data_IF_844525371080
#
_entry.id   IF_844525371080
#
_cell.length_a   1.000
_cell.length_b   1.000
_cell.length_c   1.000
_cell.angle_alpha   90.00
_cell.angle_beta   90.00
_cell.angle_gamma   90.00
#
_symmetry.space_group_name_H-M   'P 1'
#
loop_
_entity.id
_entity.type
_entity.pdbx_description
1 polymer ?
#
# COMPACT_ATOMS: atom_id res chain seq x y z
N UNK A 1 41.39 1.78 -20.07
CA UNK A 1 40.76 2.90 -20.58
C UNK A 1 39.83 3.04 -19.61
N UNK A 2 39.54 4.00 -18.68
CA UNK A 2 38.54 4.17 -17.61
C UNK A 2 37.58 4.18 -17.86
N UNK A 3 36.03 3.58 -17.82
CA UNK A 3 35.20 3.30 -18.08
C UNK A 3 34.45 4.01 -16.66
N UNK A 4 34.35 5.78 -16.91
CA UNK A 4 33.68 6.10 -15.77
C UNK A 4 31.69 5.53 -15.68
N UNK A 5 31.86 4.98 -14.67
CA UNK A 5 30.51 4.84 -13.86
C UNK A 5 30.08 6.29 -13.26
N UNK A 6 29.04 6.80 -14.19
CA UNK A 6 27.97 7.91 -14.35
C UNK A 6 26.75 7.21 -14.29
N UNK A 7 26.35 7.02 -12.89
CA UNK A 7 25.39 6.35 -12.00
C UNK A 7 24.21 7.51 -13.03
N UNK A 8 23.24 6.91 -14.04
CA UNK A 8 22.64 7.75 -14.52
C UNK A 8 20.89 8.22 -13.59
N UNK A 9 21.10 9.70 -13.15
CA UNK A 9 20.15 10.41 -12.28
C UNK A 9 18.95 10.16 -13.31
N UNK A 10 18.19 9.72 -13.13
CA UNK A 10 17.04 9.62 -14.31
C UNK A 10 16.02 10.74 -13.15
N UNK A 11 15.79 11.63 -14.53
CA UNK A 11 14.44 12.62 -14.08
C UNK A 11 13.69 12.24 -13.40
N UNK A 12 13.18 12.92 -12.00
CA UNK A 12 12.10 12.87 -11.43
C UNK A 12 10.93 12.57 -12.23
N UNK A 13 10.09 11.41 -12.36
CA UNK A 13 9.70 10.62 -12.96
C UNK A 13 8.01 10.62 -12.24
N UNK A 14 6.66 10.32 -12.52
CA UNK A 14 5.76 10.09 -12.36
C UNK A 14 5.78 8.59 -11.34
N UNK A 15 6.62 7.57 -11.90
CA UNK A 15 7.06 6.82 -11.43
C UNK A 15 7.84 6.64 -10.27
N UNK A 16 8.91 7.66 -9.87
CA UNK A 16 9.35 7.80 -8.54
C UNK A 16 8.89 7.97 -7.46
N UNK A 17 9.79 7.65 -6.77
CA UNK A 17 9.07 7.08 -4.94
C UNK A 17 8.92 8.22 -4.26
N UNK A 18 9.64 9.73 -4.66
CA UNK A 18 9.41 10.92 -4.01
C UNK A 18 7.72 11.06 -4.50
N UNK A 19 7.58 10.81 -5.61
CA UNK A 19 6.50 11.51 -6.68
C UNK A 19 4.92 10.43 -5.85
N UNK A 20 5.67 9.05 -6.16
CA UNK A 20 4.46 7.61 -5.50
C UNK A 20 3.90 8.51 -3.73
N UNK A 21 5.12 8.92 -2.99
CA UNK A 21 4.65 9.30 -1.90
C UNK A 21 3.93 10.83 -1.53
N UNK A 22 3.91 11.63 -2.64
CA UNK A 22 2.81 12.61 -2.66
C UNK A 22 1.28 12.01 -2.58
N UNK A 23 0.53 10.79 -3.18
CA UNK A 23 -0.47 9.83 -3.30
C UNK A 23 -0.67 9.98 -1.65
N UNK A 24 0.24 9.68 -0.62
CA UNK A 24 0.13 9.27 0.28
C UNK A 24 -0.60 10.57 1.12
N UNK A 25 -0.45 11.69 0.47
CA UNK A 25 -0.84 13.42 1.15
C UNK A 25 -2.33 13.50 0.27
N UNK A 26 -2.72 12.47 -0.41
CA UNK A 26 -4.36 12.30 -1.03
C UNK A 26 -4.88 11.54 -0.23
N UNK A 27 -6.63 12.00 -0.75
CA UNK A 27 -7.79 11.67 0.29
C UNK A 27 -8.22 10.10 -0.58
N UNK A 28 -6.86 9.39 -0.76
CA UNK A 28 -7.12 7.87 -1.74
C UNK A 28 -6.44 7.18 -0.11
N UNK A 29 -7.72 6.15 0.21
CA UNK A 29 -7.20 5.03 1.28
C UNK A 29 -6.58 4.41 0.60
N UNK A 30 -6.80 3.71 0.24
CA UNK A 30 -6.41 2.63 -1.02
C UNK A 30 -5.37 2.72 -1.77
N UNK A 31 -3.93 3.32 -1.85
CA UNK A 31 -3.52 3.64 -3.22
C UNK A 31 -2.83 2.06 -3.84
N UNK A 32 -2.46 1.92 -4.62
CA UNK A 32 -2.36 0.65 -5.93
C UNK A 32 -1.14 1.31 -5.54
N UNK A 33 0.02 0.71 -4.86
CA UNK A 33 1.74 0.34 -4.98
C UNK A 33 1.97 -0.79 -5.27
N UNK A 34 2.86 -0.75 -6.65
CA UNK A 34 3.73 -2.64 -6.85
C UNK A 34 5.16 -2.37 -7.51
N UNK A 35 5.68 -3.53 -7.66
CA UNK A 35 6.70 -3.46 -8.16
C UNK A 35 7.08 -3.96 -9.63
N UNK A 36 7.12 -3.13 -10.42
CA UNK A 36 6.86 -3.72 -12.14
C UNK A 36 7.59 -5.16 -11.89
N UNK A 37 6.54 -5.83 -12.97
CA UNK A 37 7.16 -6.86 -13.55
C UNK A 37 6.54 -7.12 -15.07
N UNK A 38 7.88 -7.72 -15.67
CA UNK A 38 7.62 -7.35 -16.82
C UNK A 38 7.13 -9.08 -17.33
N UNK A 39 5.90 -8.86 -17.97
CA UNK A 39 4.66 -9.57 -18.61
C UNK A 39 5.67 -10.94 -19.56
N UNK A 40 5.40 -11.83 -20.05
CA UNK A 40 5.80 -12.34 -20.76
C UNK A 40 5.31 -12.29 -22.09
N UNK A 41 5.99 -12.17 -23.88
CA UNK A 41 4.94 -11.99 -24.80
C UNK A 41 4.66 -10.38 -24.92
N UNK A 42 5.54 -9.69 -23.97
CA UNK A 42 4.94 -8.27 -23.88
C UNK A 42 6.37 -7.28 -24.68
N UNK A 43 6.12 -5.99 -25.30
CA UNK A 43 7.15 -5.27 -25.60
C UNK A 43 8.18 -5.05 -24.97
N UNK A 44 8.10 -4.83 -23.47
CA UNK A 44 8.87 -4.89 -22.40
C UNK A 44 9.62 -6.09 -22.51
N UNK A 45 8.96 -7.91 -22.26
CA UNK A 45 9.82 -8.56 -22.08
C UNK A 45 10.99 -8.61 -23.23
N UNK A 46 10.46 -8.64 -24.60
CA UNK A 46 11.18 -8.92 -25.63
C UNK A 46 12.14 -8.17 -25.60
N UNK A 47 12.18 -6.96 -25.67
CA UNK A 47 12.97 -5.35 -25.28
C UNK A 47 14.55 -6.28 -24.17
N UNK A 48 13.54 -6.56 -22.85
CA UNK A 48 14.50 -7.20 -21.65
C UNK A 48 15.19 -8.54 -22.26
N UNK A 49 14.74 -9.29 -22.97
CA UNK A 49 15.60 -10.42 -23.38
C UNK A 49 16.37 -9.99 -24.84
N UNK A 50 16.54 -9.13 -25.44
CA UNK A 50 17.62 -8.53 -26.14
C UNK A 50 18.71 -7.56 -25.31
N UNK A 51 18.41 -6.94 -24.25
CA UNK A 51 19.10 -6.36 -23.78
C UNK A 51 19.94 -7.80 -22.12
N UNK A 52 19.43 -8.60 -22.36
CA UNK A 52 19.62 -9.92 -21.84
C UNK A 52 19.84 -9.41 -20.75
N UNK A 53 18.96 -8.65 -19.75
CA UNK A 53 18.27 -8.52 -18.25
C UNK A 53 17.16 -8.86 -17.61
N UNK A 54 17.15 -10.01 -18.51
CA UNK A 54 15.48 -11.07 -18.15
C UNK A 54 16.58 -11.82 -16.87
N UNK A 55 15.58 -12.05 -15.63
CA UNK A 55 16.04 -12.84 -14.76
C UNK A 55 15.09 -14.06 -15.22
N UNK A 56 16.32 -15.50 -15.54
CA UNK A 56 15.67 -16.72 -16.42
C UNK A 56 15.08 -17.82 -14.87
N UNK A 57 15.45 -17.65 -13.53
CA UNK A 57 15.39 -18.34 -12.58
C UNK A 57 14.18 -17.52 -11.88
N UNK A 58 13.45 -16.85 -12.37
CA UNK A 58 12.07 -16.43 -12.34
C UNK A 58 10.78 -16.57 -12.70
N UNK A 59 11.13 -17.29 -13.87
CA UNK A 59 10.05 -17.75 -14.67
C UNK A 59 8.85 -18.65 -14.16
N UNK A 60 9.47 -19.26 -12.90
CA UNK A 60 8.63 -20.58 -12.10
C UNK A 60 8.33 -20.00 -10.94
N UNK A 61 8.26 -18.43 -10.79
CA UNK A 61 7.65 -17.89 -9.38
C UNK A 61 6.46 -17.00 -10.18
N UNK A 62 5.33 -17.20 -9.44
CA UNK A 62 4.49 -16.23 -9.24
C UNK A 62 4.22 -15.06 -10.33
N UNK A 63 3.68 -14.79 -11.30
CA UNK A 63 4.15 -13.36 -11.58
C UNK A 63 2.69 -12.71 -11.96
N UNK A 64 2.96 -11.44 -10.97
CA UNK A 64 1.72 -10.49 -11.08
C UNK A 64 1.57 -10.29 -9.59
N UNK A 65 2.03 -11.03 -8.84
CA UNK A 65 2.27 -11.05 -6.95
C UNK A 65 2.48 -9.35 -7.12
N UNK A 66 1.66 -8.56 -6.12
CA UNK A 66 1.77 -7.24 -5.45
C UNK A 66 3.49 -7.45 -5.12
N UNK A 67 3.71 -8.21 -4.45
CA UNK A 67 4.63 -8.86 -3.05
C UNK A 67 5.97 -9.34 -3.84
N UNK A 68 5.91 -9.23 -4.95
CA UNK A 68 7.00 -9.86 -5.68
C UNK A 68 7.79 -8.59 -6.05
N UNK A 69 9.27 -9.23 -6.48
CA UNK A 69 10.73 -8.65 -6.93
C UNK A 69 10.54 -8.21 -8.27
N UNK A 70 11.11 -7.82 -8.91
CA UNK A 70 11.36 -7.56 -10.72
C UNK A 70 11.72 -8.70 -11.14
N UNK A 71 11.78 -9.05 -11.74
CA UNK A 71 11.98 -10.38 -12.78
C UNK A 71 12.82 -10.07 -14.38
N UNK A 72 13.48 -9.02 -13.43
CA UNK A 72 15.01 -8.03 -14.75
C UNK A 72 15.81 -7.68 -13.94
N UNK A 73 17.28 -7.05 -14.20
CA UNK A 73 18.11 -6.54 -13.67
C UNK A 73 17.58 -4.78 -13.69
N UNK A 74 17.10 -3.50 -12.87
CA UNK A 74 17.31 -2.97 -13.23
C UNK A 74 18.65 -1.86 -13.09
N UNK A 75 18.30 -0.60 -13.77
CA UNK A 75 19.64 0.30 -13.66
C UNK A 75 20.24 0.58 -12.50
N UNK A 76 19.27 0.39 -11.17
CA UNK A 76 19.67 1.27 -10.33
C UNK A 76 19.57 -0.02 -9.38
N UNK A 77 20.14 -0.20 -7.83
CA UNK A 77 20.74 -1.80 -6.83
C UNK A 77 18.73 -1.88 -6.65
N UNK A 78 18.29 -3.04 -6.62
CA UNK A 78 17.18 -4.03 -6.28
C UNK A 78 17.10 -3.66 -4.83
N UNK A 79 18.04 -4.22 -4.08
CA UNK A 79 17.80 -3.23 -2.35
C UNK A 79 17.20 -2.04 -2.22
N UNK A 80 17.54 -1.32 -3.27
CA UNK A 80 17.08 0.17 -3.03
C UNK A 80 15.76 0.34 -3.28
N UNK A 81 15.45 -0.38 -4.44
CA UNK A 81 14.22 -0.28 -4.91
C UNK A 81 13.18 -0.96 -3.71
N UNK A 82 13.77 -2.17 -3.21
CA UNK A 82 12.71 -2.95 -2.22
C UNK A 82 12.61 -2.25 -0.91
N UNK A 83 13.82 -1.72 -0.62
CA UNK A 83 13.48 -0.66 0.53
C UNK A 83 12.36 0.19 0.26
N UNK A 84 12.54 1.22 -0.61
CA UNK A 84 11.38 2.26 -0.76
C UNK A 84 10.29 1.37 -1.47
N UNK A 85 10.23 0.49 -1.72
CA UNK A 85 8.76 0.39 -1.60
C UNK A 85 8.30 -0.71 -0.10
N UNK A 86 8.68 -0.53 0.68
CA UNK A 86 8.80 -1.16 2.26
C UNK A 86 8.06 -0.13 2.32
N UNK A 87 9.53 1.01 2.37
CA UNK A 87 9.15 2.13 3.36
C UNK A 87 7.61 2.54 2.66
N UNK A 88 7.22 2.75 1.40
CA UNK A 88 6.03 3.70 1.21
C UNK A 88 4.82 2.76 1.51
N UNK A 89 4.80 1.33 1.12
CA UNK A 89 4.07 0.28 1.95
C UNK A 89 4.06 0.83 3.55
N UNK A 90 4.71 1.48 4.14
CA UNK A 90 4.35 1.09 5.29
C UNK A 90 4.13 2.66 6.19
N UNK A 91 4.53 3.86 5.02
CA UNK A 91 3.87 4.91 4.93
C UNK A 91 2.72 5.18 4.79
N UNK A 92 2.02 4.67 3.52
CA UNK A 92 0.97 4.59 3.01
C UNK A 92 -0.18 4.13 4.17
N UNK A 93 0.37 2.41 4.63
CA UNK A 93 -0.84 2.00 5.34
C UNK A 93 -0.66 2.34 7.05
N UNK A 94 0.14 3.30 7.55
CA UNK A 94 0.41 3.98 8.31
C UNK A 94 -1.22 4.29 9.05
N UNK A 95 -1.47 2.96 10.31
CA UNK A 95 -2.95 3.38 10.98
C UNK A 95 -3.01 5.54 11.17
N UNK A 96 -2.29 5.86 11.51
CA UNK A 96 -3.60 7.66 11.89
C UNK A 96 -3.41 8.16 10.36
N UNK A 97 -2.76 7.30 9.66
CA UNK A 97 -2.88 8.58 8.67
C UNK A 97 -3.43 7.71 7.37
N UNK A 98 -3.53 6.58 7.50
CA UNK A 98 -5.01 5.76 7.02
C UNK A 98 -5.99 5.85 7.00
N UNK A 99 -6.43 6.41 8.55
CA UNK A 99 -7.56 6.53 8.79
C UNK A 99 -8.12 7.99 8.84
N UNK A 100 -7.28 9.30 8.88
CA UNK A 100 -7.16 10.41 7.79
C UNK A 100 -7.84 10.44 6.63
N UNK A 101 -7.24 9.55 5.98
CA UNK A 101 -7.69 9.36 4.33
C UNK A 101 -9.23 9.22 4.18
N UNK A 102 -8.95 8.00 4.63
CA UNK A 102 -10.74 7.33 4.54
C UNK A 102 -11.42 8.16 5.34
N UNK A 103 -11.67 8.94 6.60
CA UNK A 103 -12.25 10.01 6.95
C UNK A 103 -12.71 10.95 5.80
N UNK A 104 -11.62 11.60 5.20
CA UNK A 104 -11.47 12.76 4.19
C UNK A 104 -12.33 12.04 2.86
N UNK A 105 -11.84 10.83 2.30
CA UNK A 105 -12.58 10.24 1.20
C UNK A 105 -14.16 10.43 1.30
N UNK A 106 -14.88 10.25 2.82
CA UNK A 106 -15.97 9.95 3.16
C UNK A 106 -16.79 11.18 3.36
N UNK A 107 -15.90 12.12 3.77
CA UNK A 107 -16.64 13.84 4.17
C UNK A 107 -16.42 14.23 2.70
N UNK A 108 -15.63 13.62 1.61
CA UNK A 108 -15.88 14.63 0.04
C UNK A 108 -16.43 14.03 -0.56
N UNK A 109 -17.42 12.40 -0.47
CA UNK A 109 -18.24 11.65 -1.50
C UNK A 109 -19.06 12.85 -1.11
N UNK A 110 -19.95 13.11 -2.82
CA UNK A 110 -20.98 13.95 -3.35
C UNK A 110 -21.96 12.54 -3.15
N UNK A 111 -22.69 12.74 -2.03
CA UNK A 111 -23.74 11.59 -2.25
C UNK A 111 -25.27 12.24 -3.12
N UNK A 112 -25.20 11.31 -4.30
CA UNK A 112 -26.40 11.98 -5.30
C UNK A 112 -27.67 11.17 -4.46
N UNK A 113 -28.33 12.13 -4.62
CA UNK A 113 -30.08 11.88 -4.01
C UNK A 113 -30.41 10.60 -4.49
N UNK A 114 -30.95 9.15 -3.59
CA UNK A 114 -31.27 8.16 -3.79
C UNK A 114 -30.44 7.10 -4.05
N UNK A 115 -29.07 7.79 -3.50
CA UNK A 115 -27.98 6.46 -3.57
C UNK A 115 -28.00 5.43 -2.48
N UNK A 116 -28.53 4.49 -2.26
CA UNK A 116 -29.06 3.73 -0.93
C UNK A 116 -27.75 2.53 -1.73
N UNK A 117 -27.02 2.11 -0.23
CA UNK A 117 -25.87 1.31 -0.18
C UNK A 117 -26.72 0.21 -0.82
N UNK A 118 -26.15 -0.66 -1.80
CA UNK A 118 -27.23 -2.02 -2.21
C UNK A 118 -26.56 -3.54 -1.41
N UNK A 119 -25.57 -3.04 -0.80
CA UNK A 119 -25.35 -4.33 0.34
C UNK A 119 -25.66 -4.31 1.24
N UNK A 120 -26.81 -4.89 1.90
CA UNK A 120 -27.18 -4.89 2.86
C UNK A 120 -26.75 -6.59 3.69
N UNK A 121 -25.43 -6.22 4.59
CA UNK A 121 -24.77 -7.50 5.15
C UNK A 121 -25.66 -7.82 6.33
N UNK A 122 -26.20 -8.93 6.60
CA UNK A 122 -27.20 -9.80 7.31
C UNK A 122 -26.50 -9.24 8.63
N UNK A 123 -27.55 -8.93 9.68
CA UNK A 123 -27.28 -8.03 10.83
C UNK A 123 -26.61 -9.03 11.70
N UNK A 124 -26.77 -10.28 11.59
CA UNK A 124 -25.97 -11.05 13.04
C UNK A 124 -23.98 -10.72 12.74
N UNK A 125 -24.27 -10.93 11.01
CA UNK A 125 -22.21 -10.63 10.35
C UNK A 125 -22.13 -9.45 11.05
N UNK A 126 -23.03 -7.87 10.26
CA UNK A 126 -22.86 -6.80 10.65
C UNK A 126 -22.14 -6.56 12.12
N UNK A 127 -23.05 -6.83 13.15
CA UNK A 127 -23.28 -6.23 14.70
C UNK A 127 -22.14 -6.89 15.06
N UNK A 128 -21.37 -8.42 14.69
CA UNK A 128 -19.77 -9.10 15.30
C UNK A 128 -18.61 -8.15 14.35
N UNK A 129 -18.40 -7.96 13.96
CA UNK A 129 -18.05 -7.34 12.66
C UNK A 129 -17.52 -5.60 13.29
N UNK A 130 -18.74 -5.08 13.88
CA UNK A 130 -18.48 -3.47 14.28
C UNK A 130 -18.51 -3.80 15.69
N UNK A 131 -18.91 -4.83 16.42
CA UNK A 131 -18.24 -4.93 17.94
C UNK A 131 -16.74 -5.82 17.57
N UNK A 132 -16.07 -6.24 16.95
CA UNK A 132 -14.58 -6.45 17.05
C UNK A 132 -13.81 -4.94 16.51
N UNK A 133 -14.44 -4.18 15.53
CA UNK A 133 -14.08 -3.03 15.38
C UNK A 133 -14.12 -2.04 16.34
N UNK A 134 -14.67 -1.78 16.76
CA UNK A 134 -15.34 -0.69 18.40
C UNK A 134 -13.82 -1.44 19.04
N UNK A 135 -13.92 -2.76 19.14
CA UNK A 135 -13.09 -2.79 20.28
C UNK A 135 -11.68 -2.96 20.29
N UNK A 136 -11.07 -3.44 18.62
CA UNK A 136 -10.02 -3.26 18.39
C UNK A 136 -9.34 -1.50 18.03
N UNK A 137 -10.31 -1.27 17.64
CA UNK A 137 -10.04 0.47 17.24
C UNK A 137 -10.04 1.37 18.19
N UNK A 138 -11.48 1.33 18.52
CA UNK A 138 -12.34 2.01 19.68
C UNK A 138 -11.50 1.88 20.89
N UNK A 139 -10.70 0.87 21.39
CA UNK A 139 -10.42 0.54 22.91
C UNK A 139 -9.13 -0.03 22.51
N UNK A 140 -9.16 -1.47 22.40
CA UNK A 140 -7.32 -1.53 22.37
C UNK A 140 -6.00 -0.80 21.61
N UNK A 141 -6.57 -0.36 20.43
CA UNK A 141 -5.26 0.64 19.74
C UNK A 141 -5.04 2.05 20.44
N UNK A 142 -4.52 2.30 21.27
CA UNK A 142 -4.15 3.68 22.23
C UNK A 142 -3.69 4.92 21.43
N UNK A 143 -3.14 4.50 19.77
CA UNK A 143 -2.49 5.33 19.19
C UNK A 143 -3.53 5.86 18.38
N UNK A 144 -4.79 5.29 18.07
CA UNK A 144 -5.74 5.52 17.26
C UNK A 144 -6.94 5.84 17.60
N UNK A 145 -7.43 5.10 18.46
CA UNK A 145 -8.93 5.28 19.79
C UNK A 145 -9.22 6.95 19.55
N UNK A 146 -8.11 7.84 19.84
CA UNK A 146 -9.08 9.01 19.69
C UNK A 146 -9.72 9.65 18.48
N UNK A 147 -8.68 9.32 17.59
CA UNK A 147 -9.32 9.61 16.74
C UNK A 147 -10.32 8.95 15.55
N UNK A 148 -10.12 7.22 16.25
CA UNK A 148 -11.58 7.05 15.61
C UNK A 148 -12.57 7.01 16.06
N UNK A 149 -12.77 7.60 17.29
CA UNK A 149 -14.10 8.28 18.00
C UNK A 149 -14.31 9.74 17.61
N UNK A 150 -13.50 10.39 17.03
CA UNK A 150 -13.70 11.27 16.95
C UNK A 150 -14.09 11.72 15.49
N UNK A 151 -13.71 10.70 14.66
CA UNK A 151 -13.94 11.02 13.14
C UNK A 151 -15.13 10.31 13.05
N UNK A 152 -15.77 8.78 14.04
CA UNK A 152 -16.95 8.13 13.78
C UNK A 152 -17.98 9.38 13.98
N UNK A 153 -18.07 9.96 15.42
CA UNK A 153 -19.21 11.13 15.89
C UNK A 153 -19.02 12.04 14.70
N UNK A 154 -17.98 12.37 13.93
CA UNK A 154 -18.37 13.34 13.16
C UNK A 154 -19.32 12.87 11.88
N UNK A 155 -18.69 11.48 11.26
CA UNK A 155 -19.70 10.84 10.01
C UNK A 155 -20.89 10.93 10.65
N UNK A 156 -21.31 10.67 11.78
CA UNK A 156 -22.62 10.10 12.53
C UNK A 156 -23.35 11.81 12.36
N UNK A 157 -22.77 12.45 12.64
CA UNK A 157 -23.33 13.85 12.54
C UNK A 157 -23.62 14.61 11.49
N UNK A 158 -22.50 14.29 10.57
CA UNK A 158 -22.46 15.40 9.81
C UNK A 158 -22.81 14.96 8.12
N UNK A 159 -22.09 13.14 8.03
CA UNK A 159 -23.02 12.45 6.75
C UNK A 159 -23.47 10.87 7.31
N UNK A 160 -24.09 10.52 7.93
CA UNK A 160 -24.39 8.74 8.21
C UNK A 160 -24.60 8.52 6.63
N UNK A 161 -25.09 8.73 6.08
CA UNK A 161 -25.15 7.85 4.40
C UNK A 161 -23.88 7.23 4.31
N UNK A 162 -22.96 7.53 4.74
CA UNK A 162 -21.54 7.32 4.51
C UNK A 162 -20.87 6.28 5.23
N UNK A 163 -21.46 6.68 6.71
CA UNK A 163 -21.50 5.94 8.04
C UNK A 163 -20.78 3.81 7.62
N UNK A 164 -21.53 3.07 7.19
CA UNK A 164 -20.92 1.69 6.29
C UNK A 164 -19.70 1.69 5.75
N UNK A 165 -19.46 2.55 4.81
CA UNK A 165 -18.85 2.90 3.97
C UNK A 165 -17.37 2.78 5.10
N UNK A 166 -17.50 4.22 5.44
CA UNK A 166 -16.48 4.69 6.31
C UNK A 166 -16.05 2.79 7.46
N UNK A 167 -17.15 2.35 8.07
CA UNK A 167 -16.99 1.53 8.52
C UNK A 167 -16.42 0.33 7.92
N UNK A 168 -16.45 0.05 6.45
CA UNK A 168 -15.49 -0.94 5.66
C UNK A 168 -14.50 -0.57 5.59
N UNK A 169 -14.07 0.83 5.40
CA UNK A 169 -12.72 1.08 5.03
C UNK A 169 -12.08 0.99 6.47
N UNK A 170 -12.50 0.94 7.63
CA UNK A 170 -11.92 0.86 8.97
C UNK A 170 -11.32 -0.46 8.91
N UNK A 171 -12.41 -1.35 8.51
CA UNK A 171 -12.21 -2.63 8.99
C UNK A 171 -11.05 -3.40 7.85
N UNK A 172 -10.78 -2.70 6.59
CA UNK A 172 -9.92 -3.01 5.60
C UNK A 172 -8.71 -2.47 5.62
N UNK A 173 -8.44 -1.51 6.63
CA UNK A 173 -7.26 -0.85 7.64
C UNK A 173 -6.37 -2.03 8.58
N UNK A 174 -7.64 -3.01 9.33
CA UNK A 174 -6.67 -3.93 10.00
C UNK A 174 -5.60 -5.10 8.90
N UNK A 175 -6.74 -5.35 8.47
CA UNK A 175 -5.73 -6.16 6.78
C UNK A 175 -4.79 -5.48 6.50
N UNK A 176 -4.73 -4.51 6.18
CA UNK A 176 -3.35 -3.43 5.21
C UNK A 176 -2.64 -3.56 6.36
N UNK A 177 -2.48 -3.21 7.99
CA UNK A 177 -2.12 -3.28 8.57
C UNK A 177 -1.16 -4.72 8.90
N UNK A 178 -1.72 -5.65 8.96
CA UNK A 178 -1.35 -7.01 8.69
C UNK A 178 -0.55 -7.42 7.58
N UNK A 179 -1.17 -6.94 6.52
CA UNK A 179 0.00 -6.53 5.24
C UNK A 179 0.82 -6.40 4.83
N UNK A 180 0.94 -5.09 5.34
CA UNK A 180 2.01 -4.54 5.34
C UNK A 180 3.55 -5.35 6.22
N UNK A 181 3.27 -5.90 7.05
CA UNK A 181 4.22 -6.61 7.53
C UNK A 181 4.59 -8.01 6.61
N UNK A 182 3.37 -8.69 6.58
CA UNK A 182 3.50 -9.75 5.65
C UNK A 182 4.52 -9.26 3.96
N UNK A 183 3.99 -8.07 3.60
CA UNK A 183 4.75 -7.61 2.42
C UNK A 183 5.84 -7.30 2.57
N UNK A 184 6.52 -6.49 3.37
CA UNK A 184 7.69 -6.64 4.17
C UNK A 184 8.60 -7.93 4.44
N UNK A 185 8.04 -8.67 5.10
CA UNK A 185 8.67 -10.06 5.26
C UNK A 185 8.89 -10.90 3.93
N UNK A 186 7.70 -11.35 2.87
CA UNK A 186 8.09 -11.28 1.24
C UNK A 186 9.05 -10.83 0.87
N UNK A 187 9.45 -9.28 1.11
CA UNK A 187 10.30 -8.85 0.14
C UNK A 187 11.53 -9.11 1.00
N UNK A 188 11.57 -9.52 1.86
CA UNK A 188 12.71 -9.45 3.06
C UNK A 188 13.53 -11.16 2.74
N UNK A 189 12.73 -12.44 2.18
CA UNK A 189 12.72 -13.34 2.12
C UNK A 189 13.36 -13.76 0.47
N UNK A 190 12.83 -12.52 -0.15
CA UNK A 190 13.14 -12.33 -1.70
C UNK A 190 14.82 -12.19 -1.91
N UNK A 191 15.16 -10.85 -0.84
CA UNK A 191 16.53 -10.52 -0.57
C UNK A 191 17.56 -11.41 0.08
N UNK A 192 16.83 -12.39 1.14
CA UNK A 192 18.01 -12.70 1.81
C UNK A 192 18.04 -11.90 2.96
N UNK A 193 17.50 -11.03 3.34
CA UNK A 193 17.82 -10.38 4.28
C UNK A 193 16.86 -9.42 4.64
N UNK A 194 16.88 -8.62 5.84
CA UNK A 194 15.53 -7.47 6.26
C UNK A 194 15.99 -6.29 5.51
N UNK A 195 15.17 -5.28 4.91
CA UNK A 195 15.58 -4.54 3.87
C UNK A 195 15.34 -2.59 4.62
N UNK A 196 15.18 -3.19 5.88
CA UNK A 196 14.12 -1.61 6.71
C UNK A 196 15.99 -2.29 7.60
N UNK A 197 16.93 -3.01 7.67
CA UNK A 197 17.88 -3.47 8.76
C UNK A 197 18.81 -2.63 8.49
N UNK A 198 19.08 -2.04 7.45
CA UNK A 198 20.38 -1.45 7.05
C UNK A 198 20.80 -0.05 7.21
N UNK A 199 19.71 0.58 8.40
CA UNK A 199 19.99 1.66 9.10
C UNK A 199 20.38 1.20 10.03
N UNK A 200 20.87 0.35 10.69
CA UNK A 200 21.97 0.29 12.04
C UNK A 200 23.13 0.04 12.00
N UNK A 201 23.63 0.11 10.75
CA UNK A 201 25.07 -0.10 10.62
C UNK A 201 25.95 1.13 9.88
N UNK A 202 25.04 2.39 10.38
CA UNK A 202 25.65 3.55 9.40
C UNK A 202 25.13 5.12 10.79
N UNK A 203 25.42 4.35 11.94
CA UNK A 203 25.63 5.87 12.98
C UNK A 203 26.10 5.35 13.62
#
# INVERSE_FOLDING_TARGET
MKALLLYPQFPQSFWSYDRAMEIAETNIPQPMLGILQALPNTALWTRLQEENRLIENMSNTAMGDQNALMNFIPTRAIAEIAKEYVEGFWMLYEPTTYLHRCFQQCLNINVKTGWQQTKKLPLNVGLRVISNLIWHQGICRREIRGQFWQQLGTILWKKPQVLVMYLVLCLTGEHFWEYRILAKERIALQLGYDPLSILKVTL
#
